data_IF_265817729614
#
_entry.id   IF_265817729614
#
_cell.length_a   1.000
_cell.length_b   1.000
_cell.length_c   1.000
_cell.angle_alpha   90.00
_cell.angle_beta   90.00
_cell.angle_gamma   90.00
#
_symmetry.space_group_name_H-M   'P 1'
#
loop_
_entity.id
_entity.type
_entity.pdbx_description
1 polymer ?
#
# COMPACT_ATOMS: atom_id res chain seq x y z
N UNK A 1 16.24 23.12 0.22
CA UNK A 1 15.49 24.20 0.89
C UNK A 1 14.44 24.34 1.51
N UNK A 2 14.01 24.00 0.81
CA UNK A 2 12.24 24.01 0.91
C UNK A 2 11.47 23.10 2.43
N UNK A 3 11.72 21.65 2.01
CA UNK A 3 11.41 20.50 3.03
C UNK A 3 12.45 20.57 4.57
N UNK A 4 13.17 21.16 4.22
CA UNK A 4 14.08 21.70 6.20
C UNK A 4 13.29 22.44 6.45
N UNK A 5 12.86 23.42 6.11
CA UNK A 5 11.98 24.27 6.81
C UNK A 5 10.40 24.03 7.18
N UNK A 6 10.11 23.15 6.77
CA UNK A 6 8.87 22.27 7.30
C UNK A 6 9.43 21.63 8.81
N UNK A 7 8.84 22.13 10.02
CA UNK A 7 8.77 21.53 11.29
C UNK A 7 8.86 19.73 10.89
N UNK A 8 7.93 19.64 10.07
CA UNK A 8 7.78 17.64 10.33
C UNK A 8 8.92 16.94 9.43
N UNK A 9 10.10 17.49 9.25
CA UNK A 9 11.04 17.34 8.17
C UNK A 9 12.24 17.52 9.00
N UNK A 10 12.24 18.37 9.42
CA UNK A 10 13.43 19.30 9.81
C UNK A 10 14.61 18.91 10.44
N UNK A 11 13.86 17.26 11.67
CA UNK A 11 14.24 16.61 12.07
C UNK A 11 15.15 15.41 11.62
N UNK A 12 14.28 15.04 10.65
CA UNK A 12 15.21 14.21 9.53
C UNK A 12 15.84 14.13 8.85
N UNK A 13 15.92 15.14 8.36
CA UNK A 13 16.89 16.04 7.61
C UNK A 13 18.69 16.24 7.81
N UNK A 14 18.09 16.64 9.16
CA UNK A 14 19.41 16.74 10.25
C UNK A 14 20.55 15.62 10.27
N UNK A 15 19.78 14.44 10.10
CA UNK A 15 20.43 12.85 9.56
C UNK A 15 21.09 12.79 8.52
N UNK A 16 20.76 13.81 7.70
CA UNK A 16 21.56 13.18 5.84
C UNK A 16 22.20 14.39 5.70
N UNK A 17 23.61 13.69 5.55
CA UNK A 17 24.13 14.52 4.59
C UNK A 17 24.23 14.82 3.24
N UNK A 18 23.92 16.19 3.32
CA UNK A 18 23.23 17.15 2.67
C UNK A 18 24.76 17.06 0.63
N UNK A 19 25.72 16.44 1.04
CA UNK A 19 26.42 16.87 0.15
C UNK A 19 26.37 15.19 -0.94
N UNK A 20 25.83 14.26 -0.13
CA UNK A 20 26.20 12.70 -0.72
C UNK A 20 24.37 12.42 -1.05
N UNK A 21 23.73 13.68 -0.67
CA UNK A 21 21.71 13.26 -1.13
C UNK A 21 21.41 13.33 -2.39
N UNK A 22 21.18 11.68 -2.65
CA UNK A 22 20.45 11.80 -3.76
C UNK A 22 18.73 11.69 -4.04
N UNK A 23 18.12 11.89 -5.22
CA UNK A 23 16.62 11.67 -5.12
C UNK A 23 15.92 10.69 -4.36
N UNK A 24 16.80 9.58 -5.22
CA UNK A 24 16.15 8.12 -3.87
C UNK A 24 15.97 8.18 -2.60
N UNK A 25 17.43 9.03 -1.88
CA UNK A 25 17.30 8.58 -0.23
C UNK A 25 15.96 10.36 0.24
N UNK A 26 15.44 11.21 -0.64
CA UNK A 26 14.52 12.06 -0.45
C UNK A 26 13.68 11.68 -0.72
N UNK A 27 12.93 10.71 -2.00
CA UNK A 27 11.60 9.31 -2.05
C UNK A 27 11.74 8.88 -0.48
N UNK A 28 12.37 7.98 -0.11
CA UNK A 28 12.32 7.12 0.74
C UNK A 28 11.97 7.67 2.16
N UNK A 29 12.76 8.91 2.39
CA UNK A 29 12.27 9.96 3.48
C UNK A 29 10.81 10.26 3.73
N UNK A 30 10.69 10.50 2.21
CA UNK A 30 9.11 11.14 2.00
C UNK A 30 8.20 9.90 2.00
N UNK A 31 8.61 8.66 1.95
CA UNK A 31 7.52 7.51 1.92
C UNK A 31 7.51 7.50 3.50
N UNK A 32 8.68 6.76 4.10
CA UNK A 32 8.39 6.76 5.43
C UNK A 32 7.74 7.81 6.86
N UNK A 33 8.24 9.39 5.81
CA UNK A 33 6.86 10.46 6.65
C UNK A 33 5.19 10.15 6.45
N UNK A 34 5.63 9.67 5.46
CA UNK A 34 3.86 9.38 5.08
C UNK A 34 3.01 8.24 6.13
N UNK A 35 3.77 6.94 6.14
CA UNK A 35 3.67 5.78 6.87
C UNK A 35 3.45 6.27 8.59
N UNK A 36 4.54 7.02 8.77
CA UNK A 36 4.90 7.67 10.30
C UNK A 36 3.17 8.65 10.39
N UNK A 37 3.06 8.97 9.76
CA UNK A 37 1.79 10.18 9.48
C UNK A 37 0.49 9.87 9.73
N UNK A 38 0.24 8.49 8.81
CA UNK A 38 -0.66 7.56 9.13
C UNK A 38 -0.99 6.60 10.26
N UNK A 39 0.48 6.33 10.88
CA UNK A 39 0.53 5.59 12.29
C UNK A 39 -0.18 6.71 13.48
N UNK A 40 0.12 7.73 13.24
CA UNK A 40 0.04 9.19 14.20
C UNK A 40 -1.53 9.41 14.06
N UNK A 41 -1.89 9.22 13.25
CA UNK A 41 -3.60 9.36 12.73
C UNK A 41 -4.08 8.42 13.42
N UNK A 42 -3.59 6.85 12.97
CA UNK A 42 -4.64 5.94 13.34
C UNK A 42 -4.32 5.81 14.88
N UNK A 43 -3.20 6.42 15.83
CA UNK A 43 -3.38 6.43 17.14
C UNK A 43 -4.62 7.41 17.79
N UNK A 44 -4.96 8.07 17.22
CA UNK A 44 -6.16 9.27 17.43
C UNK A 44 -7.11 8.81 17.38
N UNK A 45 -7.25 7.97 15.97
CA UNK A 45 -9.00 7.60 15.47
C UNK A 45 -9.26 6.69 16.57
N UNK A 46 -10.94 7.36 16.29
CA UNK A 46 -11.90 6.32 17.07
C UNK A 46 -12.10 4.99 15.89
N UNK A 47 -12.73 4.07 16.67
CA UNK A 47 -12.91 2.93 16.06
C UNK A 47 -13.83 2.86 14.71
N UNK A 48 -14.76 3.71 14.66
CA UNK A 48 -15.45 3.44 12.89
C UNK A 48 -14.11 4.22 11.87
N UNK A 49 -12.96 5.28 12.63
CA UNK A 49 -12.51 6.00 11.93
C UNK A 49 -11.24 5.17 11.52
N UNK A 50 -11.03 3.99 12.32
CA UNK A 50 -9.61 3.25 12.04
C UNK A 50 -10.24 2.08 11.19
N UNK A 51 -11.43 1.67 11.11
CA UNK A 51 -12.09 1.23 10.06
C UNK A 51 -12.10 1.36 8.68
N UNK A 52 -12.01 3.03 8.61
CA UNK A 52 -11.71 3.80 7.16
C UNK A 52 -10.05 3.79 6.89
N UNK A 53 -9.44 3.94 7.90
CA UNK A 53 -7.95 3.74 7.83
C UNK A 53 -7.31 2.41 7.73
N UNK A 54 -8.12 1.35 8.01
CA UNK A 54 -7.58 0.10 7.75
C UNK A 54 -7.93 0.24 6.59
N UNK A 55 -9.30 -0.19 5.65
CA UNK A 55 -8.94 -0.07 4.20
C UNK A 55 -8.47 0.95 3.62
N UNK A 56 -7.97 2.11 3.67
CA UNK A 56 -7.32 3.06 3.15
C UNK A 56 -5.92 2.77 3.16
N UNK A 57 -5.29 1.84 4.10
CA UNK A 57 -4.49 1.40 4.33
C UNK A 57 -3.76 0.40 3.20
N UNK A 58 -4.95 -0.80 2.78
CA UNK A 58 -4.94 -1.67 1.89
C UNK A 58 -4.10 -1.13 0.85
N UNK A 59 -4.59 0.24 0.11
CA UNK A 59 -3.54 0.52 -1.13
C UNK A 59 -1.99 0.84 -1.31
N UNK A 60 -1.95 0.56 0.29
CA UNK A 60 -0.11 0.40 0.27
C UNK A 60 0.49 -0.70 0.38
N UNK A 61 -0.40 -1.86 0.60
CA UNK A 61 -0.34 -3.49 0.44
C UNK A 61 -0.04 -3.67 -1.13
N UNK A 62 -1.54 -3.25 -2.03
CA UNK A 62 -1.25 -3.10 -3.54
C UNK A 62 0.07 -3.15 -4.06
N UNK A 63 0.44 -2.23 -3.47
CA UNK A 63 1.20 -1.37 -4.15
C UNK A 63 2.61 -1.91 -3.73
N UNK A 64 2.82 -2.44 -2.64
CA UNK A 64 3.69 -3.48 -2.74
C UNK A 64 3.40 -4.71 -3.49
N UNK A 65 2.37 -5.40 -3.11
CA UNK A 65 2.40 -6.74 -4.03
C UNK A 65 2.33 -6.49 -6.02
N UNK A 66 2.02 -5.61 -6.36
CA UNK A 66 2.23 -5.26 -7.74
C UNK A 66 3.80 -4.97 -7.82
N UNK A 67 4.41 -4.55 -7.34
CA UNK A 67 5.62 -4.14 -7.25
C UNK A 67 6.59 -5.45 -7.20
N UNK A 68 5.97 -6.62 -6.38
CA UNK A 68 6.40 -7.61 -6.40
C UNK A 68 6.61 -8.61 -7.26
N UNK A 69 4.91 -8.42 -7.84
CA UNK A 69 4.44 -9.24 -8.80
C UNK A 69 5.24 -8.48 -10.24
N UNK A 70 5.24 -7.12 -10.47
CA UNK A 70 6.32 -6.77 -11.37
C UNK A 70 7.74 -7.66 -11.61
N UNK A 71 8.32 -7.28 -10.38
CA UNK A 71 9.60 -8.24 -10.53
C UNK A 71 9.73 -9.71 -10.96
N UNK A 72 8.39 -10.40 -10.34
CA UNK A 72 8.61 -12.25 -11.05
C UNK A 72 8.45 -12.49 -12.34
N UNK A 73 7.67 -11.08 -12.92
CA UNK A 73 7.33 -11.37 -14.24
C UNK A 73 8.55 -10.77 -15.08
N UNK A 74 9.02 -10.08 -14.42
CA UNK A 74 9.93 -8.95 -15.75
C UNK A 74 11.15 -10.45 -15.26
N UNK A 75 11.61 -11.56 -14.66
CA UNK A 75 12.57 -12.03 -14.52
C UNK A 75 14.25 -11.23 -14.01
N UNK A 76 13.69 -9.92 -13.90
CA UNK A 76 15.21 -9.17 -13.93
C UNK A 76 15.39 -9.61 -12.44
N UNK A 77 17.08 -10.00 -12.13
CA UNK A 77 17.70 -10.37 -11.68
C UNK A 77 18.20 -8.68 -11.19
N UNK A 78 16.99 -7.92 -10.62
CA UNK A 78 16.76 -6.84 -9.89
C UNK A 78 17.11 -6.70 -8.51
N UNK A 79 17.46 -5.75 -7.92
CA UNK A 79 17.38 -5.66 -6.58
C UNK A 79 15.82 -5.64 -5.66
N UNK A 80 16.15 -6.56 -5.22
CA UNK A 80 14.80 -7.08 -4.04
C UNK A 80 13.94 -5.80 -3.72
N UNK A 81 13.02 -5.28 -4.15
CA UNK A 81 11.73 -4.62 -3.39
C UNK A 81 11.88 -3.65 -2.42
N UNK A 82 12.81 -2.48 -1.87
CA UNK A 82 13.20 -2.47 -1.07
C UNK A 82 12.05 -1.62 0.10
N UNK A 83 11.69 -2.66 0.74
CA UNK A 83 10.60 -2.58 1.53
C UNK A 83 11.03 -1.78 2.97
N UNK A 84 11.55 -1.33 3.20
CA UNK A 84 12.82 -0.38 4.50
C UNK A 84 11.67 0.63 4.80
N UNK A 85 11.12 1.54 3.49
CA UNK A 85 10.15 2.33 4.20
C UNK A 85 8.62 1.91 4.50
N UNK A 86 8.36 0.90 4.60
CA UNK A 86 7.20 0.23 4.67
C UNK A 86 7.26 -1.02 5.81
N UNK A 87 8.68 -1.30 6.15
CA UNK A 87 7.98 -2.80 7.55
C UNK A 87 7.53 -2.50 8.58
N UNK A 88 8.24 -0.89 9.28
CA UNK A 88 7.05 -0.71 10.45
C UNK A 88 5.86 -0.42 10.26
N UNK A 89 5.33 -0.06 9.20
CA UNK A 89 3.24 0.24 8.47
C UNK A 89 3.25 -1.54 8.32
N UNK A 90 4.02 -2.42 7.78
CA UNK A 90 3.07 -3.49 7.63
C UNK A 90 3.32 -4.22 8.69
N UNK A 91 4.16 -4.28 9.86
CA UNK A 91 4.07 -4.56 10.82
C UNK A 91 3.05 -4.30 12.17
N UNK A 92 2.68 -2.98 11.64
CA UNK A 92 1.45 -2.29 12.63
C UNK A 92 0.30 -2.61 12.37
N UNK A 93 -0.26 -2.38 10.69
CA UNK A 93 -1.22 -2.33 10.19
C UNK A 93 -1.65 -3.62 9.38
N UNK A 94 -0.72 -4.19 8.92
CA UNK A 94 -0.86 -5.45 8.02
C UNK A 94 -0.49 -6.91 8.61
N UNK A 95 -1.36 -7.81 8.20
CA UNK A 95 -0.94 -9.61 8.26
C UNK A 95 -0.37 -9.80 7.41
N UNK A 96 0.61 -9.17 6.27
CA UNK A 96 1.45 -9.66 5.13
C UNK A 96 2.69 -9.40 5.59
N UNK A 97 3.26 -10.66 5.63
CA UNK A 97 4.67 -10.72 6.17
C UNK A 97 5.92 -10.02 5.25
N UNK A 98 5.97 -8.52 4.54
CA UNK A 98 6.49 -8.01 3.70
C UNK A 98 7.84 -8.15 3.20
N UNK A 99 8.87 -8.75 4.17
CA UNK A 99 9.92 -9.74 4.00
C UNK A 99 10.10 -10.89 3.28
N UNK A 100 9.37 -11.58 3.31
CA UNK A 100 8.58 -13.21 2.91
C UNK A 100 8.08 -12.64 1.52
N UNK A 101 7.34 -12.06 1.49
CA UNK A 101 6.77 -11.53 -0.18
C UNK A 101 8.12 -11.23 -1.04
N UNK A 102 8.68 -10.40 -0.60
CA UNK A 102 9.45 -9.96 -1.72
C UNK A 102 11.09 -11.07 -2.11
N UNK A 103 11.05 -12.40 -0.94
CA UNK A 103 11.80 -12.97 -1.82
C UNK A 103 11.52 -14.19 -2.63
N UNK A 104 9.96 -13.95 -2.71
CA UNK A 104 9.12 -15.19 -3.61
C UNK A 104 9.29 -14.77 -4.76
N UNK A 105 9.94 -16.13 -5.60
CA UNK A 105 10.80 -15.91 -7.18
C UNK A 105 9.66 -16.17 -8.30
N UNK A 106 8.62 -16.64 -7.88
CA UNK A 106 6.94 -16.99 -8.49
C UNK A 106 5.46 -16.63 -8.15
N UNK A 107 4.90 -16.81 -8.85
CA UNK A 107 3.27 -16.29 -8.90
C UNK A 107 2.90 -17.40 -7.43
N UNK A 108 3.53 -18.78 -7.89
CA UNK A 108 2.86 -19.63 -6.54
C UNK A 108 3.08 -19.49 -5.41
N UNK A 109 4.93 -18.81 -5.02
CA UNK A 109 4.83 -18.72 -3.91
C UNK A 109 4.64 -17.54 -3.21
N UNK A 110 4.59 -16.50 -4.23
CA UNK A 110 4.06 -15.36 -4.20
C UNK A 110 2.27 -15.57 -3.03
N UNK A 111 1.45 -16.35 -3.80
CA UNK A 111 0.04 -16.24 -3.75
C UNK A 111 -0.21 -17.38 -2.31
N UNK A 112 0.45 -18.08 -2.60
CA UNK A 112 1.19 -19.26 -1.36
C UNK A 112 1.35 -18.34 -0.17
N UNK A 113 2.55 -17.49 0.01
CA UNK A 113 2.69 -16.21 1.24
C UNK A 113 1.43 -16.07 1.89
N UNK A 114 0.05 -15.63 1.14
CA UNK A 114 -1.05 -14.65 1.34
C UNK A 114 -1.79 -15.58 1.38
N UNK A 115 -1.54 -16.81 1.71
CA UNK A 115 -3.01 -17.39 2.92
C UNK A 115 -3.33 -17.38 3.55
N UNK A 116 -4.51 -16.76 4.14
CA UNK A 116 -5.15 -16.13 5.39
C UNK A 116 -4.99 -14.39 5.05
N UNK A 117 -4.72 -13.96 4.40
CA UNK A 117 -5.00 -12.97 4.12
C UNK A 117 -5.99 -12.36 2.57
N UNK A 118 -6.94 -11.22 2.62
CA UNK A 118 -8.16 -11.40 2.04
C UNK A 118 -7.67 -11.27 0.52
N UNK A 119 -5.98 -10.79 0.40
CA UNK A 119 -5.64 -10.93 -1.47
C UNK A 119 -5.15 -12.23 -2.02
N UNK A 120 -5.61 -13.48 -1.39
CA UNK A 120 -5.35 -14.74 -1.18
C UNK A 120 -6.91 -15.24 -2.35
N UNK A 121 -7.78 -15.17 -2.16
CA UNK A 121 -8.75 -15.37 -3.07
C UNK A 121 -8.99 -14.64 -4.09
N UNK A 122 -8.71 -12.88 -4.83
CA UNK A 122 -9.01 -12.68 -6.08
C UNK A 122 -7.72 -13.44 -6.78
N UNK A 123 -6.23 -13.46 -5.97
CA UNK A 123 -5.27 -14.05 -6.53
C UNK A 123 -5.36 -15.47 -7.59
N UNK A 124 -5.71 -15.89 -6.47
CA UNK A 124 -5.74 -17.47 -7.12
C UNK A 124 -6.92 -17.56 -7.60
N UNK A 125 -7.67 -16.84 -7.80
CA UNK A 125 -8.94 -16.91 -8.75
C UNK A 125 -8.03 -16.79 -10.29
N UNK A 126 -7.43 -15.61 -10.21
CA UNK A 126 -7.10 -15.23 -11.40
C UNK A 126 -5.52 -16.51 -12.05
N UNK A 127 -4.86 -16.97 -11.21
CA UNK A 127 -3.44 -18.11 -11.27
C UNK A 127 -4.75 -19.53 -11.71
N UNK A 128 -5.71 -19.75 -11.75
CA UNK A 128 -6.51 -20.67 -12.46
C UNK A 128 -6.53 -20.53 -13.56
N UNK A 129 -6.30 -19.71 -14.32
CA UNK A 129 -6.32 -19.04 -16.03
C UNK A 129 -4.97 -19.50 -16.29
N UNK A 130 -4.57 -20.42 -17.16
CA UNK A 130 -3.33 -20.73 -18.39
C UNK A 130 -2.43 -19.58 -18.59
N UNK A 131 -3.46 -18.62 -18.71
CA UNK A 131 -2.53 -17.32 -19.66
C UNK A 131 -2.82 -16.21 -18.96
N UNK A 132 -3.18 -16.14 -17.95
CA UNK A 132 -2.69 -14.95 -16.49
C UNK A 132 -1.73 -14.11 -16.99
N UNK A 133 -2.03 -12.78 -17.03
CA UNK A 133 -0.52 -11.78 -17.27
C UNK A 133 -0.73 -11.24 -16.26
N UNK A 134 0.54 -10.20 -15.95
CA UNK A 134 0.59 -9.72 -14.68
C UNK A 134 -0.63 -7.77 -14.36
N UNK A 135 -1.33 -7.72 -15.51
CA UNK A 135 -2.27 -7.27 -15.74
C UNK A 135 -3.77 -7.57 -15.25
N UNK A 136 -3.74 -9.09 -15.41
CA UNK A 136 -5.00 -9.29 -14.78
C UNK A 136 -4.76 -9.66 -12.90
N UNK A 137 -3.57 -9.93 -12.45
CA UNK A 137 -3.19 -9.83 -11.29
C UNK A 137 -3.72 -8.68 -10.42
N UNK A 138 -3.05 -7.69 -11.21
CA UNK A 138 -2.93 -5.86 -10.69
C UNK A 138 -4.54 -5.71 -10.85
N UNK A 139 -5.29 -5.90 -11.79
CA UNK A 139 -6.80 -5.80 -12.02
C UNK A 139 -7.63 -6.42 -10.92
N UNK A 140 -7.24 -7.50 -10.30
CA UNK A 140 -7.84 -8.29 -9.50
C UNK A 140 -7.83 -7.70 -8.16
N UNK A 141 -6.52 -6.95 -7.61
CA UNK A 141 -6.00 -6.08 -6.75
C UNK A 141 -7.41 -5.03 -6.45
N UNK A 142 -6.60 -4.13 -7.73
CA UNK A 142 -7.86 -2.80 -7.46
C UNK A 142 -9.70 -2.75 -7.60
N UNK A 143 -10.06 -4.36 -8.03
CA UNK A 143 -11.45 -4.18 -8.38
C UNK A 143 -11.65 -5.00 -7.09
N UNK A 144 -11.00 -5.46 -5.87
CA UNK A 144 -11.11 -5.90 -4.63
C UNK A 144 -11.01 -4.83 -3.89
N UNK A 145 -9.81 -3.66 -3.97
CA UNK A 145 -10.02 -2.35 -3.26
C UNK A 145 -11.52 -1.21 -3.58
N UNK A 146 -11.39 -1.27 -4.71
CA UNK A 146 -13.12 -0.47 -5.01
C UNK A 146 -14.20 -1.35 -4.39
N UNK A 147 -13.99 -2.83 -4.61
CA UNK A 147 -15.39 -3.27 -3.96
C UNK A 147 -15.57 -3.34 -2.72
N UNK A 148 -14.51 -3.13 -1.36
CA UNK A 148 -14.22 -2.82 -0.59
C UNK A 148 -14.56 -1.48 0.41
N UNK A 149 -14.27 -0.48 -0.44
CA UNK A 149 -14.18 1.29 -0.41
C UNK A 149 -16.14 1.19 -0.68
N UNK A 150 -16.69 0.63 -1.95
CA UNK A 150 -17.66 0.97 -1.91
C UNK A 150 -18.52 -0.29 -0.93
N UNK A 151 -18.42 -0.98 -0.18
CA UNK A 151 -19.11 -1.55 0.50
C UNK A 151 -18.92 -0.58 2.14
N UNK A 152 -17.90 -0.29 2.02
CA UNK A 152 -18.07 0.98 3.30
C UNK A 152 -18.42 1.74 3.69
N UNK A 153 -18.89 2.40 2.20
CA UNK A 153 -19.51 3.69 1.93
C UNK A 153 -21.15 3.61 2.23
N UNK A 154 -21.64 2.06 1.93
CA UNK A 154 -23.11 1.26 2.91
C UNK A 154 -23.50 1.14 3.79
N UNK A 155 -22.34 0.84 5.05
CA UNK A 155 -22.02 -0.05 5.61
C UNK A 155 -22.11 1.00 7.01
N UNK A 156 -21.07 1.87 7.02
CA UNK A 156 -19.92 2.54 7.93
C UNK A 156 -20.60 3.90 8.31
N UNK A 157 -21.27 4.45 7.47
CA UNK A 157 -21.11 5.98 7.42
C UNK A 157 -22.24 6.47 7.45
N UNK A 158 -23.01 6.64 9.03
CA UNK A 158 -23.88 7.40 9.74
C UNK A 158 -23.84 8.95 9.55
N UNK A 159 -22.84 9.45 9.79
CA UNK A 159 -22.44 10.63 9.48
C UNK A 159 -21.86 11.17 8.33
N UNK A 160 -22.54 12.47 7.74
CA UNK A 160 -22.10 13.06 6.66
C UNK A 160 -21.03 13.34 6.52
N UNK A 161 -20.22 13.82 7.50
CA UNK A 161 -18.63 13.99 7.00
C UNK A 161 -17.98 12.92 6.26
N UNK A 162 -18.19 11.40 6.89
CA UNK A 162 -17.21 10.55 6.51
C UNK A 162 -18.04 9.90 5.26
N UNK A 163 -19.32 10.35 4.78
CA UNK A 163 -19.66 9.98 3.51
C UNK A 163 -19.18 10.81 2.53
N UNK A 164 -19.52 12.08 2.98
CA UNK A 164 -18.44 12.77 1.59
C UNK A 164 -17.14 12.70 1.64
N UNK A 165 -16.65 12.57 2.62
CA UNK A 165 -15.09 12.10 2.19
C UNK A 165 -15.15 10.51 1.80
N UNK A 166 -15.68 9.64 1.93
CA UNK A 166 -15.70 8.70 1.10
C UNK A 166 -15.91 8.22 -0.51
N UNK A 167 -16.92 9.41 -0.35
CA UNK A 167 -17.73 9.72 -1.80
C UNK A 167 -16.71 10.38 -2.36
N UNK A 168 -16.05 11.14 -1.76
CA UNK A 168 -15.24 12.17 -2.59
C UNK A 168 -13.83 11.54 -2.70
N UNK A 169 -13.32 10.53 -1.82
CA UNK A 169 -11.85 9.55 -2.10
C UNK A 169 -12.60 8.28 -4.01
N UNK A 170 -13.78 7.90 -3.65
CA UNK A 170 -14.12 7.13 -4.33
C UNK A 170 -13.89 7.60 -5.84
N UNK A 171 -14.62 8.44 -6.05
CA UNK A 171 -14.77 9.61 -7.23
C UNK A 171 -13.08 9.87 -7.51
N UNK A 172 -12.31 10.78 -6.78
CA UNK A 172 -11.25 10.92 -7.06
C UNK A 172 -10.51 9.49 -7.30
N UNK A 173 -10.18 8.27 -7.12
CA UNK A 173 -9.97 7.40 -6.92
C UNK A 173 -10.38 6.70 -8.51
N UNK A 174 -11.48 6.74 -9.02
CA UNK A 174 -11.83 6.44 -9.91
C UNK A 174 -11.81 7.33 -11.22
N UNK A 175 -11.60 8.42 -10.95
CA UNK A 175 -10.76 9.93 -12.09
C UNK A 175 -9.60 9.07 -11.97
N UNK A 176 -8.76 8.68 -11.49
CA UNK A 176 -7.40 8.80 -11.83
C UNK A 176 -7.22 7.28 -12.09
N UNK A 177 -7.86 6.14 -12.06
CA UNK A 177 -8.04 4.93 -13.15
C UNK A 177 -8.68 4.66 -14.57
N UNK A 178 -9.53 6.09 -14.79
CA UNK A 178 -9.43 5.99 -15.90
C UNK A 178 -8.44 6.46 -16.76
#
# INVERSE_FOLDING_TARGET
AYLKRMPEYSSRWDALDENTLHRGQIEKLLKKSIFQNFSRIYHFANPEQRKFLDLYSKRYEIRVLKEVMTNIFDHRDTDPVDVSPYREFFRLHSNIDVDRITTCSTMEELISCLKGNEFYIPLSKIQEHETALLFDYGMALDLYYFTQIWNIRKKLFKGKDLEEITCTYGEKFDMLNL
#
